data_IF_040269985462
#
_entry.id   IF_040269985462
#
_cell.length_a   1.000
_cell.length_b   1.000
_cell.length_c   1.000
_cell.angle_alpha   90.00
_cell.angle_beta   90.00
_cell.angle_gamma   90.00
#
_symmetry.space_group_name_H-M   'P 1'
#
loop_
_entity.id
_entity.type
_entity.pdbx_description
1 polymer ?
#
# COMPACT_ATOMS: atom_id res chain seq x y z
N UNK A 1 19.93 -9.78 2.61
CA UNK A 1 19.06 -9.68 2.11
C UNK A 1 18.22 -8.78 2.91
N UNK A 2 16.53 -8.45 2.73
CA UNK A 2 15.99 -7.35 3.85
C UNK A 2 15.10 -8.35 3.66
N UNK A 3 14.52 -8.02 4.95
CA UNK A 3 12.98 -8.46 5.22
C UNK A 3 12.06 -7.07 5.56
N UNK A 4 11.26 -7.92 5.14
CA UNK A 4 9.90 -7.06 5.28
C UNK A 4 8.28 -7.38 6.44
N UNK A 5 7.95 -6.72 6.94
CA UNK A 5 7.05 -7.01 7.83
C UNK A 5 5.73 -6.35 7.38
N UNK A 6 4.81 -7.51 6.68
CA UNK A 6 3.31 -6.96 5.96
C UNK A 6 2.69 -6.99 6.73
N UNK A 7 1.95 -6.42 7.30
CA UNK A 7 0.64 -6.39 7.91
C UNK A 7 -0.81 -6.06 7.21
N UNK A 8 -1.26 -6.99 6.70
CA UNK A 8 -3.04 -6.94 6.33
C UNK A 8 -3.98 -7.35 6.49
N UNK A 9 -4.25 -8.76 7.00
CA UNK A 9 -4.90 -9.02 7.97
C UNK A 9 -5.04 -8.78 9.69
N UNK A 10 -6.18 -8.32 9.90
CA UNK A 10 -6.92 -7.76 11.38
C UNK A 10 -6.29 -9.32 12.21
N UNK A 11 -7.00 -10.47 11.58
CA UNK A 11 -7.00 -11.91 12.35
C UNK A 11 -5.26 -12.35 12.41
N UNK A 12 -4.52 -12.09 11.92
CA UNK A 12 -2.75 -12.24 11.50
C UNK A 12 -2.50 -11.54 12.93
N UNK A 13 -2.06 -12.37 14.11
CA UNK A 13 -0.89 -11.33 15.16
C UNK A 13 0.43 -11.33 14.90
N UNK A 14 0.55 -11.96 13.44
CA UNK A 14 2.19 -12.09 13.67
C UNK A 14 1.90 -11.46 11.85
N UNK A 15 3.37 -10.31 11.78
CA UNK A 15 3.69 -9.71 9.98
C UNK A 15 3.63 -11.01 9.23
N UNK A 16 3.71 -11.05 7.92
CA UNK A 16 4.21 -11.81 6.97
C UNK A 16 5.70 -11.11 6.45
N UNK A 17 6.60 -12.16 7.22
CA UNK A 17 7.72 -11.71 6.50
C UNK A 17 8.57 -11.80 4.96
N UNK A 18 8.55 -10.91 4.32
CA UNK A 18 8.86 -10.38 2.88
C UNK A 18 9.95 -10.48 2.08
N UNK A 19 10.69 -11.14 1.40
CA UNK A 19 12.04 -11.01 1.48
C UNK A 19 12.23 -11.31 -0.66
N UNK A 20 11.24 -11.50 -1.55
CA UNK A 20 11.43 -12.45 -2.21
C UNK A 20 10.17 -11.55 -3.11
N UNK A 21 9.92 -11.72 -4.48
CA UNK A 21 9.41 -10.68 -5.43
C UNK A 21 8.08 -11.86 -5.59
N UNK A 22 8.44 -12.87 -5.49
CA UNK A 22 7.34 -13.92 -5.53
C UNK A 22 6.09 -14.33 -4.39
N UNK A 23 6.73 -13.79 -2.98
CA UNK A 23 6.08 -13.35 -1.74
C UNK A 23 5.41 -12.02 -1.77
N UNK A 24 5.92 -11.34 -2.22
CA UNK A 24 4.99 -9.99 -3.05
C UNK A 24 4.03 -10.15 -3.55
N UNK A 25 4.23 -10.89 -5.04
CA UNK A 25 3.09 -11.57 -5.92
C UNK A 25 2.18 -12.17 -5.05
N UNK A 26 2.23 -13.51 -4.32
CA UNK A 26 1.59 -13.85 -3.25
C UNK A 26 0.69 -12.96 -2.35
N UNK A 27 1.24 -12.24 -1.47
CA UNK A 27 0.64 -11.11 -1.09
C UNK A 27 -0.50 -10.23 -1.71
N UNK A 28 0.05 -9.67 -3.11
CA UNK A 28 -0.81 -8.81 -3.95
C UNK A 28 -2.09 -9.63 -4.00
N UNK A 29 -1.68 -10.89 -4.82
CA UNK A 29 -2.82 -11.65 -5.13
C UNK A 29 -4.19 -11.87 -4.27
N UNK A 30 -3.40 -12.62 -2.72
CA UNK A 30 -4.38 -12.81 -1.97
C UNK A 30 -4.78 -11.03 -1.97
N UNK A 31 -4.49 -9.99 -1.72
CA UNK A 31 -5.36 -8.97 -1.58
C UNK A 31 -6.42 -8.63 -2.66
N UNK A 32 -6.41 -8.92 -4.10
CA UNK A 32 -7.57 -8.37 -4.72
C UNK A 32 -8.19 -9.79 -4.72
N UNK A 33 -7.86 -11.36 -4.33
CA UNK A 33 -8.91 -12.08 -3.90
C UNK A 33 -9.67 -12.09 -3.23
N UNK A 34 -9.42 -11.29 -2.00
CA UNK A 34 -9.89 -10.82 -0.95
C UNK A 34 -10.83 -9.29 -1.14
N UNK A 35 -10.69 -8.75 -1.85
CA UNK A 35 -11.44 -7.39 -2.18
C UNK A 35 -12.61 -7.94 -3.18
N UNK A 36 -11.68 -8.65 -4.18
CA UNK A 36 -13.18 -9.37 -5.03
C UNK A 36 -14.28 -9.93 -4.25
N UNK A 37 -14.12 -9.96 -3.13
CA UNK A 37 -15.26 -10.69 -2.43
C UNK A 37 -16.36 -10.15 -1.80
N UNK A 38 -17.51 -10.85 -1.94
CA UNK A 38 -19.06 -9.75 -1.89
C UNK A 38 -19.29 -9.32 -0.39
N UNK A 39 -18.26 -9.78 0.41
CA UNK A 39 -18.05 -9.15 2.00
C UNK A 39 -17.33 -7.97 2.21
N UNK A 40 -16.77 -7.28 1.13
CA UNK A 40 -15.56 -6.75 1.34
C UNK A 40 -16.33 -5.03 0.63
N UNK A 41 -17.03 -4.06 1.12
CA UNK A 41 -17.85 -3.14 0.83
C UNK A 41 -16.47 -1.45 0.31
N UNK A 42 -15.32 -1.52 1.20
CA UNK A 42 -14.24 -0.45 0.97
C UNK A 42 -13.10 -1.66 -0.06
N UNK A 43 -12.19 -0.49 0.06
CA UNK A 43 -10.80 -0.77 -0.56
C UNK A 43 -9.72 -1.80 0.84
N UNK A 44 -8.90 -2.49 0.40
CA UNK A 44 -8.13 -2.84 1.81
C UNK A 44 -7.05 -2.20 1.44
N UNK A 45 -6.57 -2.48 3.21
CA UNK A 45 -5.09 -1.46 3.05
C UNK A 45 -3.93 -2.58 3.70
N UNK A 46 -2.72 -2.39 2.91
CA UNK A 46 -1.79 -3.49 3.81
C UNK A 46 -0.68 -2.27 3.94
N UNK A 47 0.42 -2.73 4.94
CA UNK A 47 1.67 -2.48 5.39
C UNK A 47 2.94 -2.92 5.25
N UNK A 48 3.59 -2.37 4.25
CA UNK A 48 5.23 -3.20 4.52
C UNK A 48 5.87 -1.95 5.44
N UNK A 49 6.42 -3.11 6.56
CA UNK A 49 7.15 -2.48 7.14
C UNK A 49 8.80 -2.38 7.06
N UNK A 50 9.58 -1.92 6.99
CA UNK A 50 11.27 -2.31 7.39
C UNK A 50 11.77 -1.40 7.97
N UNK A 51 12.47 -1.98 9.08
CA UNK A 51 13.48 -1.48 10.32
C UNK A 51 14.56 -2.12 10.81
N UNK A 52 15.63 -1.19 10.76
CA UNK A 52 17.13 -1.87 11.46
C UNK A 52 17.83 -0.94 11.93
N UNK A 53 19.05 -1.26 12.23
CA UNK A 53 19.62 0.48 13.01
C UNK A 53 20.01 1.40 12.07
N UNK A 54 19.65 1.07 10.79
CA UNK A 54 20.11 2.05 9.89
C UNK A 54 18.91 2.99 9.70
N UNK A 55 17.88 2.61 10.08
CA UNK A 55 16.29 3.03 10.06
C UNK A 55 15.17 2.63 9.73
N UNK A 56 13.90 3.73 9.11
CA UNK A 56 12.96 2.79 9.06
C UNK A 56 12.30 3.01 8.13
N UNK A 57 11.55 2.56 7.09
CA UNK A 57 10.41 2.82 6.62
C UNK A 57 9.26 2.13 6.09
N UNK A 58 8.19 2.59 5.84
CA UNK A 58 7.16 1.92 5.46
C UNK A 58 6.15 2.48 4.06
N UNK A 59 5.97 1.43 3.70
CA UNK A 59 5.01 1.49 2.10
C UNK A 59 3.95 0.93 2.45
N UNK A 60 2.73 1.61 3.01
CA UNK A 60 1.29 1.89 2.88
C UNK A 60 0.58 1.94 1.45
N UNK A 61 0.31 0.56 1.17
CA UNK A 61 -0.46 0.36 -0.45
C UNK A 61 -2.24 0.05 -0.22
N UNK A 62 -3.03 0.69 -1.06
CA UNK A 62 -4.71 -0.23 -0.69
C UNK A 62 -4.81 -0.52 -2.32
N UNK A 63 -5.91 -1.76 -1.99
CA UNK A 63 -6.27 -2.50 -3.30
C UNK A 63 -7.93 -2.12 -3.08
N UNK A 64 -8.72 -1.93 -3.88
CA UNK A 64 -10.35 -1.85 -4.80
C UNK A 64 -10.29 -2.80 -5.85
N UNK A 65 -11.34 -3.66 -5.49
CA UNK A 65 -11.72 -4.52 -6.80
C UNK A 65 -13.19 -3.89 -7.07
N UNK A 66 -13.03 -2.22 -7.55
CA UNK A 66 -14.05 -2.04 -8.72
C UNK A 66 -13.96 -2.15 -9.91
N UNK A 67 -15.11 -1.83 -10.82
CA UNK A 67 -14.74 -1.88 -12.04
C UNK A 67 -13.92 -1.85 -13.07
N UNK A 68 -12.85 -0.68 -12.08
CA UNK A 68 -11.67 -0.53 -13.08
C UNK A 68 -10.24 -0.97 -12.41
N UNK A 69 -10.27 -1.18 -11.07
CA UNK A 69 -9.22 -1.72 -10.53
C UNK A 69 -7.80 -0.80 -10.09
N UNK A 70 -8.01 -0.67 -8.76
CA UNK A 70 -7.43 0.74 -8.27
C UNK A 70 -6.50 0.46 -7.29
N UNK A 71 -5.74 1.19 -6.61
CA UNK A 71 -5.30 1.98 -5.54
C UNK A 71 -4.42 2.91 -4.81
N UNK A 72 -4.40 2.52 -3.34
CA UNK A 72 -3.09 4.03 -3.22
C UNK A 72 -1.94 3.29 -3.12
N UNK A 73 -0.58 4.18 -3.01
CA UNK A 73 0.71 4.04 -2.19
C UNK A 73 1.18 5.17 -1.26
N UNK A 74 1.32 4.64 0.10
CA UNK A 74 1.76 5.76 1.04
C UNK A 74 3.21 5.60 1.70
N UNK A 75 3.94 6.42 1.65
CA UNK A 75 5.28 6.43 2.18
C UNK A 75 5.15 7.48 2.67
N UNK A 76 6.17 6.57 4.40
CA UNK A 76 6.83 7.50 5.44
C UNK A 76 8.08 6.90 5.60
N UNK A 77 9.33 7.05 5.91
CA UNK A 77 10.79 7.13 5.92
C UNK A 77 11.20 8.20 7.12
N UNK A 78 12.28 7.18 8.29
CA UNK A 78 12.73 7.90 9.00
C UNK A 78 13.46 9.82 8.32
N UNK A 79 12.87 10.75 8.80
CA UNK A 79 13.85 12.12 8.10
C UNK A 79 13.78 12.22 6.76
N UNK A 80 12.25 11.75 6.05
CA UNK A 80 12.05 12.36 5.06
C UNK A 80 9.99 12.74 5.20
N UNK A 81 9.76 13.39 4.58
CA UNK A 81 8.17 13.92 4.29
C UNK A 81 7.42 12.62 4.03
N UNK A 82 6.23 12.67 5.11
CA UNK A 82 4.97 11.44 4.84
C UNK A 82 4.45 11.85 3.31
N UNK A 83 4.14 10.79 2.72
CA UNK A 83 4.17 10.98 0.95
C UNK A 83 3.11 10.32 0.56
N UNK A 84 2.05 10.75 -0.57
CA UNK A 84 1.11 9.63 -1.27
C UNK A 84 1.02 9.88 -2.32
N UNK A 85 0.91 9.49 -3.05
CA UNK A 85 0.30 9.25 -4.46
C UNK A 85 -0.52 10.41 -5.07
N UNK A 86 -0.59 11.11 -5.84
CA UNK A 86 -1.06 12.48 -6.36
C UNK A 86 -1.36 12.30 -8.12
N UNK A 87 -1.34 11.29 -8.68
CA UNK A 87 -1.97 10.97 -10.34
C UNK A 87 -3.06 10.06 -10.29
N UNK A 88 -4.23 9.97 -10.00
CA UNK A 88 -5.29 9.27 -9.62
C UNK A 88 -6.35 10.21 -10.04
N UNK A 89 -7.75 9.96 -9.48
CA UNK A 89 -9.09 10.40 -10.28
C UNK A 89 -9.24 12.18 -9.54
N UNK A 90 -10.18 12.65 -10.49
CA UNK A 90 -10.58 14.26 -10.02
C UNK A 90 -11.29 14.14 -9.35
N UNK A 91 -12.29 13.36 -8.36
CA UNK A 91 -13.55 13.37 -7.89
C UNK A 91 -13.07 14.34 -6.16
N UNK A 92 -13.87 15.36 -6.12
CA UNK A 92 -13.66 16.06 -4.84
C UNK A 92 -13.92 14.75 -3.64
N UNK A 93 -14.85 13.43 -3.81
CA UNK A 93 -15.60 13.32 -2.78
C UNK A 93 -14.35 11.76 -2.71
N UNK A 94 -13.93 11.71 -0.89
CA UNK A 94 -12.76 10.82 -0.90
C UNK A 94 -13.46 9.25 -0.79
N UNK A 95 -12.35 8.27 -1.14
CA UNK A 95 -12.45 7.15 -1.23
C UNK A 95 -12.46 6.09 0.35
N UNK A 96 -13.24 5.38 0.61
CA UNK A 96 -13.19 4.52 2.38
C UNK A 96 -12.31 3.16 1.90
N UNK A 97 -11.28 3.09 2.55
CA UNK A 97 -10.05 1.39 2.57
C UNK A 97 -10.07 1.28 4.03
N UNK A 98 -10.36 -0.15 4.17
CA UNK A 98 -10.55 -0.21 5.43
C UNK A 98 -8.86 -1.14 6.07
N UNK A 99 -8.14 -0.73 6.87
CA UNK A 99 -7.33 -1.09 7.16
C UNK A 99 -7.52 -1.82 8.97
N UNK A 100 -7.23 -3.06 8.41
CA UNK A 100 -7.47 -3.84 10.11
C UNK A 100 -9.02 -3.59 11.01
N UNK A 101 -10.07 -3.76 9.82
CA UNK A 101 -11.47 -2.89 10.85
C UNK A 101 -11.32 -1.18 11.14
N UNK A 102 -10.59 -0.81 10.21
CA UNK A 102 -10.45 0.75 10.73
C UNK A 102 -10.54 1.66 9.26
N UNK A 103 -11.95 1.55 9.20
CA UNK A 103 -12.05 2.76 8.02
C UNK A 103 -11.22 3.78 7.72
N UNK A 104 -10.70 4.04 6.96
CA UNK A 104 -10.33 5.38 6.60
C UNK A 104 -10.18 6.14 5.34
N UNK A 105 -10.29 7.22 5.00
CA UNK A 105 -10.83 7.90 3.80
C UNK A 105 -9.41 8.22 3.17
N UNK A 106 -9.41 8.36 1.62
CA UNK A 106 -8.23 8.55 0.95
C UNK A 106 -8.70 9.58 -0.04
N UNK A 107 -8.06 10.57 -0.46
CA UNK A 107 -8.36 11.31 -1.54
C UNK A 107 -8.32 10.81 -2.61
N UNK A 108 -9.61 11.40 -3.77
CA UNK A 108 -9.52 10.47 -5.06
C UNK A 108 -8.10 10.53 -6.20
N UNK A 109 -7.58 11.80 -5.90
CA UNK A 109 -6.26 11.92 -6.52
C UNK A 109 -5.17 10.89 -5.90
N UNK A 110 -5.22 10.30 -4.94
CA UNK A 110 -4.23 9.43 -4.56
C UNK A 110 -4.85 7.88 -5.09
N UNK A 111 -5.98 7.79 -5.62
CA UNK A 111 -6.10 6.43 -6.41
C UNK A 111 -5.37 6.78 -7.73
N UNK A 112 -4.11 5.23 -7.74
CA UNK A 112 -3.59 4.85 -8.91
C UNK A 112 -3.85 3.68 -9.84
N UNK A 113 -3.93 3.38 -11.13
CA UNK A 113 -3.62 2.33 -11.31
C UNK A 113 -3.39 1.05 -10.57
N UNK A 114 -4.18 -0.44 -10.43
CA UNK A 114 -3.41 -1.96 -9.49
C UNK A 114 -2.01 -1.54 -10.67
N UNK A 115 -1.76 -1.80 -11.76
CA UNK A 115 -0.50 -1.60 -12.17
C UNK A 115 0.41 -1.26 -11.71
N UNK A 116 0.36 0.19 -11.63
CA UNK A 116 0.80 0.86 -10.52
C UNK A 116 1.19 0.78 -9.36
N UNK A 117 0.42 0.47 -8.55
CA UNK A 117 0.23 -0.01 -7.05
C UNK A 117 1.30 -1.34 -7.02
N UNK A 118 0.69 -2.40 -7.56
CA UNK A 118 1.70 -3.40 -7.94
C UNK A 118 3.40 -3.37 -7.98
N UNK A 119 4.08 -2.37 -9.08
CA UNK A 119 5.11 -2.18 -9.45
C UNK A 119 5.95 -1.00 -8.55
N UNK A 120 5.17 -0.31 -7.83
CA UNK A 120 5.72 0.45 -6.38
C UNK A 120 6.04 -0.78 -5.26
N UNK A 121 4.84 -1.53 -5.06
CA UNK A 121 5.42 -2.36 -4.14
C UNK A 121 6.48 -3.45 -4.35
N UNK A 122 6.67 -3.45 -5.52
CA UNK A 122 7.73 -4.82 -6.01
C UNK A 122 8.92 -3.68 -5.77
N UNK A 123 8.86 -2.34 -6.41
CA UNK A 123 9.98 -1.87 -6.18
C UNK A 123 10.53 -1.17 -4.88
N UNK A 124 9.80 -0.78 -4.10
CA UNK A 124 9.89 -0.92 -2.47
C UNK A 124 10.66 -1.71 -2.34
N UNK A 125 10.44 -3.50 -2.37
CA UNK A 125 11.06 -4.33 -1.88
C UNK A 125 12.32 -4.39 -2.45
N UNK A 126 12.43 -4.35 -3.72
CA UNK A 126 13.59 -4.51 -4.10
C UNK A 126 14.94 -3.62 -4.34
N UNK A 127 14.35 -2.56 -4.00
CA UNK A 127 15.28 -1.52 -3.04
C UNK A 127 15.84 -1.20 -1.86
N UNK A 128 15.23 -2.20 -1.38
CA UNK A 128 15.30 -2.13 0.13
C UNK A 128 14.94 -1.28 0.87
N UNK A 129 13.61 -0.83 0.45
CA UNK A 129 12.62 0.56 1.45
C UNK A 129 12.70 1.81 0.44
N UNK A 130 13.13 2.28 -0.16
CA UNK A 130 13.28 3.33 -1.00
C UNK A 130 11.92 3.73 -1.20
N UNK A 131 11.87 5.15 -1.26
CA UNK A 131 10.19 5.34 -2.05
C UNK A 131 10.34 5.17 -3.52
N UNK A 132 9.49 4.29 -4.32
CA UNK A 132 8.76 4.03 -5.23
C UNK A 132 9.37 5.50 -6.64
N UNK A 133 10.03 5.50 -7.41
CA UNK A 133 10.47 6.57 -8.36
C UNK A 133 9.14 6.65 -9.07
N UNK A 134 8.74 4.96 -9.29
CA UNK A 134 7.80 5.04 -10.57
C UNK A 134 5.33 5.91 -9.99
N UNK A 135 5.78 6.42 -8.78
CA UNK A 135 4.98 6.93 -8.35
C UNK A 135 5.00 8.81 -8.38
N UNK A 136 4.37 9.38 -8.70
CA UNK A 136 4.01 10.89 -8.48
C UNK A 136 3.43 10.83 -6.93
N UNK A 137 4.70 11.87 -6.10
CA UNK A 137 3.96 12.05 -4.96
C UNK A 137 3.73 13.16 -4.96
N UNK A 138 2.85 13.53 -3.60
CA UNK A 138 2.87 15.00 -3.04
C UNK A 138 2.45 14.36 -1.15
N UNK A 139 3.17 15.45 -0.75
CA UNK A 139 3.91 15.96 0.72
C UNK A 139 1.92 15.40 1.56
N UNK A 140 1.98 14.88 2.79
CA UNK A 140 0.60 14.64 3.62
C UNK A 140 1.29 15.57 4.94
N UNK A 141 1.06 16.90 4.79
CA UNK A 141 0.68 17.69 6.03
C UNK A 141 -0.46 17.28 7.09
N UNK A 142 -0.15 17.01 8.37
CA UNK A 142 -1.17 16.38 9.62
C UNK A 142 -1.06 17.75 9.85
#
# INVERSE_FOLDING_TARGET
MVTFDAYFDPEHREPVALSTSAQVDELLNQMVAEAESPEVEVGLVAQLERKDDDGWSVLQFGVRAAATMCGFVGYMAKGEPSTISDNGGTSPEPVAYDYQTHEREVPTNAEITWPTVRQAVHDYVASGGARPDGVRWREVTY
#
